data_IF_188222539787
#
_entry.id   IF_188222539787
#
_cell.length_a   1.000
_cell.length_b   1.000
_cell.length_c   1.000
_cell.angle_alpha   90.00
_cell.angle_beta   90.00
_cell.angle_gamma   90.00
#
_symmetry.space_group_name_H-M   'P 1'
#
loop_
_entity.id
_entity.type
_entity.pdbx_description
1 polymer ?
#
# COMPACT_ATOMS: atom_id res chain seq x y z
N UNK A 1 -21.10 -26.08 12.70
CA UNK A 1 -21.21 -24.90 13.25
C UNK A 1 -20.98 -24.80 14.64
N UNK A 2 -19.65 -23.46 14.85
CA UNK A 2 -20.04 -23.98 16.12
C UNK A 2 -20.73 -22.27 17.00
N UNK A 3 -21.27 -22.68 17.64
CA UNK A 3 -22.75 -21.79 18.24
C UNK A 3 -21.74 -20.86 19.19
N UNK A 4 -20.82 -20.80 19.76
CA UNK A 4 -20.01 -20.18 20.55
C UNK A 4 -19.45 -18.62 19.90
N UNK A 5 -19.06 -18.80 18.19
CA UNK A 5 -18.57 -17.49 17.99
C UNK A 5 -19.82 -16.61 17.46
N UNK A 6 -21.01 -17.00 17.99
CA UNK A 6 -22.04 -16.03 17.63
C UNK A 6 -22.89 -15.68 18.20
N UNK A 7 -22.12 -16.14 19.97
CA UNK A 7 -23.21 -15.54 21.24
C UNK A 7 -23.45 -13.92 21.14
N UNK A 8 -24.70 -13.81 21.20
CA UNK A 8 -25.10 -11.64 21.13
C UNK A 8 -23.97 -11.22 22.41
N UNK A 9 -24.08 -10.16 21.68
CA UNK A 9 -22.93 -8.92 22.09
C UNK A 9 -23.48 -7.59 22.64
N UNK A 10 -23.92 -7.15 23.69
CA UNK A 10 -24.44 -6.01 24.06
C UNK A 10 -23.20 -4.98 23.89
N UNK A 11 -23.30 -3.53 23.20
CA UNK A 11 -22.54 -2.48 23.36
C UNK A 11 -23.39 -1.41 23.13
N UNK A 12 -22.26 -0.13 23.70
CA UNK A 12 -22.88 1.09 23.87
C UNK A 12 -22.13 1.90 22.65
N UNK A 13 -22.84 2.63 21.41
CA UNK A 13 -21.97 3.35 20.74
C UNK A 13 -21.82 5.00 20.67
N UNK A 14 -21.06 5.88 20.82
CA UNK A 14 -20.66 7.12 20.91
C UNK A 14 -19.89 7.37 19.40
N UNK A 15 -20.78 8.83 18.75
CA UNK A 15 -20.13 8.97 17.83
C UNK A 15 -19.02 10.12 18.05
N UNK A 16 -17.77 10.20 17.35
CA UNK A 16 -16.26 11.13 17.62
C UNK A 16 -16.93 12.65 16.61
N UNK A 17 -16.37 13.30 17.07
CA UNK A 17 -16.46 15.03 15.91
C UNK A 17 -16.05 15.01 14.17
N UNK A 18 -14.87 13.60 14.02
CA UNK A 18 -14.44 13.03 12.69
C UNK A 18 -15.29 11.94 12.03
N UNK A 19 -16.81 12.03 12.32
CA UNK A 19 -17.36 10.79 11.91
C UNK A 19 -16.83 9.66 12.00
N UNK A 20 -15.86 8.74 13.36
CA UNK A 20 -15.64 7.90 13.50
C UNK A 20 -16.46 7.48 14.84
N UNK A 21 -17.23 6.49 14.98
CA UNK A 21 -17.94 6.08 16.59
C UNK A 21 -17.10 4.81 16.75
N UNK A 22 -16.95 5.13 17.98
CA UNK A 22 -16.55 4.54 19.34
C UNK A 22 -17.57 3.27 19.81
N UNK A 23 -17.44 2.15 20.07
CA UNK A 23 -18.17 1.00 20.44
C UNK A 23 -17.62 0.21 21.57
N UNK A 24 -18.18 0.72 22.63
CA UNK A 24 -17.87 -0.37 23.58
C UNK A 24 -18.47 -1.82 24.01
N UNK A 25 -17.86 -2.44 23.59
CA UNK A 25 -18.26 -4.33 23.90
C UNK A 25 -18.31 -4.83 24.54
N UNK A 26 -19.56 -4.72 25.39
CA UNK A 26 -19.78 -5.80 26.95
C UNK A 26 -18.75 -6.86 27.01
N UNK A 27 -17.59 -6.76 28.17
CA UNK A 27 -16.91 -7.76 28.29
C UNK A 27 -16.09 -8.42 27.45
N UNK A 28 -15.68 -7.81 26.38
CA UNK A 28 -14.51 -7.73 24.74
C UNK A 28 -13.40 -5.99 24.95
N UNK A 29 -14.19 -5.00 25.22
CA UNK A 29 -13.40 -3.84 24.91
C UNK A 29 -14.32 -3.27 24.12
N UNK A 30 -13.10 -2.08 23.66
CA UNK A 30 -13.65 -1.05 22.21
C UNK A 30 -12.86 -1.64 20.96
N UNK A 31 -13.80 -0.98 20.12
CA UNK A 31 -13.92 -1.03 18.45
C UNK A 31 -14.29 0.31 18.48
N UNK A 32 -13.63 0.97 17.30
CA UNK A 32 -13.75 2.46 16.22
C UNK A 32 -13.96 2.10 15.10
N UNK A 33 -15.55 2.34 14.51
CA UNK A 33 -15.79 2.20 13.11
C UNK A 33 -15.59 3.53 12.46
N UNK A 34 -15.52 3.38 11.12
CA UNK A 34 -15.49 4.55 10.70
C UNK A 34 -15.03 4.78 9.03
N UNK A 35 -15.55 5.15 8.03
CA UNK A 35 -15.83 5.19 6.56
C UNK A 35 -13.97 5.21 5.90
N UNK A 36 -13.66 4.69 5.31
CA UNK A 36 -12.58 4.57 4.69
C UNK A 36 -11.66 6.12 4.38
N UNK A 37 -10.77 5.93 5.11
CA UNK A 37 -9.72 7.24 5.08
C UNK A 37 -8.66 7.35 4.15
N UNK A 38 -8.12 5.71 3.28
CA UNK A 38 -7.33 5.36 2.38
C UNK A 38 -7.56 5.28 1.31
N UNK A 39 -8.58 5.86 0.32
CA UNK A 39 -9.08 6.58 -1.05
C UNK A 39 -7.95 7.37 -1.33
N UNK A 40 -6.72 6.69 -2.38
CA UNK A 40 -6.64 8.09 -3.37
C UNK A 40 -8.38 8.56 -3.95
N UNK A 41 -8.24 9.63 -4.97
CA UNK A 41 -8.94 10.31 -4.77
C UNK A 41 -10.30 10.15 -6.01
N UNK A 42 -10.02 8.92 -5.87
CA UNK A 42 -11.79 8.35 -7.00
C UNK A 42 -12.60 7.73 -5.85
N UNK A 43 -12.33 7.30 -4.91
CA UNK A 43 -13.16 6.63 -4.05
C UNK A 43 -14.14 6.74 -3.47
N UNK A 44 -15.20 6.56 -3.16
CA UNK A 44 -16.85 6.43 -2.45
C UNK A 44 -16.18 6.03 -1.70
N UNK A 45 -16.52 7.10 -0.06
CA UNK A 45 -16.12 6.88 0.88
C UNK A 45 -16.83 6.03 1.60
N UNK A 46 -17.81 5.47 1.06
CA UNK A 46 -18.88 4.56 1.44
C UNK A 46 -18.66 3.30 0.77
N UNK A 47 -17.80 3.01 0.42
CA UNK A 47 -17.01 1.64 -0.44
C UNK A 47 -16.27 0.99 0.49
N UNK A 48 -15.93 1.66 1.38
CA UNK A 48 -15.17 1.09 2.59
C UNK A 48 -15.33 1.26 3.46
N UNK A 49 -15.35 0.13 4.61
CA UNK A 49 -15.07 0.07 6.33
C UNK A 49 -13.68 0.58 6.56
N UNK A 50 -13.91 0.95 7.96
CA UNK A 50 -12.12 1.07 9.09
C UNK A 50 -12.73 0.46 10.09
N UNK A 51 -12.33 -0.68 10.74
CA UNK A 51 -12.34 -1.29 11.85
C UNK A 51 -10.95 -1.28 12.71
N UNK A 52 -11.00 -0.41 13.78
CA UNK A 52 -9.91 -0.11 14.48
C UNK A 52 -10.21 -1.19 16.28
N UNK A 53 -8.86 -1.73 16.60
CA UNK A 53 -9.25 -2.45 17.86
C UNK A 53 -8.77 -1.70 18.54
N UNK A 54 -9.73 -1.00 19.37
CA UNK A 54 -9.65 -0.01 20.52
C UNK A 54 -10.47 1.76 20.44
N UNK A 55 -9.85 2.60 21.30
CA UNK A 55 -10.59 4.00 20.94
C UNK A 55 -9.17 4.71 19.69
N UNK A 56 -10.05 5.08 19.03
CA UNK A 56 -9.08 6.08 17.96
C UNK A 56 -8.91 7.38 18.01
N UNK A 57 -8.57 7.95 19.05
CA UNK A 57 -8.22 9.33 19.27
C UNK A 57 -7.76 10.69 18.78
N UNK A 58 -6.85 9.67 17.45
CA UNK A 58 -5.80 10.66 17.14
C UNK A 58 -5.97 10.54 15.73
N UNK A 59 -5.44 11.45 14.99
CA UNK A 59 -4.83 11.73 13.46
C UNK A 59 -3.82 10.55 12.89
N UNK A 60 -3.63 9.63 13.35
CA UNK A 60 -2.32 8.64 13.55
C UNK A 60 -3.45 7.27 12.41
N UNK A 61 -2.77 7.06 11.49
CA UNK A 61 -3.17 5.82 10.81
C UNK A 61 -3.17 4.50 11.83
N UNK A 62 -4.28 4.00 12.10
CA UNK A 62 -3.74 2.72 12.92
C UNK A 62 -2.88 1.80 12.89
N UNK A 63 -2.61 1.70 11.73
CA UNK A 63 -1.33 0.76 11.61
C UNK A 63 -1.79 -0.49 11.64
N UNK A 64 -0.98 -1.48 11.34
CA UNK A 64 -1.25 -2.96 11.45
C UNK A 64 -0.91 -3.19 13.00
N UNK A 65 0.02 -2.83 13.61
CA UNK A 65 0.41 -3.42 15.03
C UNK A 65 0.17 -2.52 16.20
N UNK A 66 -0.16 -1.60 16.24
CA UNK A 66 -0.39 -0.26 17.44
C UNK A 66 -1.40 -0.48 18.36
N UNK A 67 -1.12 -0.99 19.52
CA UNK A 67 -1.81 -1.25 20.41
C UNK A 67 -3.13 0.47 20.99
N UNK A 68 -3.71 0.44 21.35
CA UNK A 68 -4.66 1.33 21.42
C UNK A 68 -4.95 1.31 23.00
N UNK A 69 -5.80 2.26 23.55
CA UNK A 69 -6.85 1.99 24.77
C UNK A 69 -7.80 1.44 24.57
N UNK A 70 -8.32 0.19 25.52
CA UNK A 70 -9.44 -0.37 25.54
C UNK A 70 -9.63 -1.45 24.32
N UNK A 71 -8.52 -1.70 23.67
CA UNK A 71 -8.42 -2.85 22.99
C UNK A 71 -8.96 -3.92 23.28
N UNK A 72 -9.72 -4.42 22.16
CA UNK A 72 -10.22 -5.70 22.46
C UNK A 72 -9.93 -6.73 23.35
N UNK A 73 -9.96 -7.67 23.86
CA UNK A 73 -9.60 -9.17 24.13
C UNK A 73 -10.70 -10.19 24.05
N UNK A 74 -10.45 -11.11 22.76
CA UNK A 74 -11.25 -12.24 22.65
C UNK A 74 -10.48 -13.40 22.42
N UNK A 75 -11.21 -14.60 23.26
CA UNK A 75 -10.59 -15.75 23.42
C UNK A 75 -9.50 -15.21 24.44
N UNK A 76 -8.95 -14.68 25.12
CA UNK A 76 -7.97 -14.10 25.99
C UNK A 76 -6.60 -13.76 25.29
N UNK A 77 -7.06 -13.10 23.90
CA UNK A 77 -6.34 -12.82 22.99
C UNK A 77 -6.41 -10.82 22.62
N UNK A 78 -5.49 -10.00 23.04
CA UNK A 78 -5.65 -8.39 22.70
C UNK A 78 -5.50 -8.33 21.25
N UNK A 79 -6.24 -7.24 21.11
CA UNK A 79 -6.42 -7.63 19.47
C UNK A 79 -5.54 -6.08 19.06
N UNK A 80 -4.81 -5.60 18.51
CA UNK A 80 -3.94 -4.78 17.78
C UNK A 80 -4.35 -4.27 16.21
N UNK A 81 -4.20 -2.95 16.00
CA UNK A 81 -4.19 -2.36 14.91
C UNK A 81 -5.69 -2.19 14.01
N UNK A 82 -5.75 -2.42 12.72
CA UNK A 82 -7.30 -2.68 12.36
C UNK A 82 -7.08 -2.82 11.39
N UNK A 83 -8.58 -2.99 10.30
CA UNK A 83 -8.64 -3.55 8.64
C UNK A 83 -9.56 -2.51 8.45
N UNK A 84 -9.64 -2.63 6.84
CA UNK A 84 -10.15 -1.98 6.18
C UNK A 84 -10.78 -3.29 5.69
N UNK A 85 -11.82 -2.68 4.67
CA UNK A 85 -12.90 -4.07 4.09
C UNK A 85 -14.44 -3.26 3.38
N UNK A 86 -14.64 -4.47 2.59
CA UNK A 86 -15.95 -3.84 1.86
C UNK A 86 -17.47 -4.43 3.26
N UNK A 87 -18.36 -3.30 3.34
CA UNK A 87 -19.30 -3.52 4.31
C UNK A 87 -20.09 -4.66 3.94
N UNK A 88 -20.39 -4.72 2.77
CA UNK A 88 -21.16 -5.93 1.95
C UNK A 88 -20.28 -7.44 2.44
N UNK A 89 -19.37 -7.42 3.01
CA UNK A 89 -18.48 -8.78 3.13
C UNK A 89 -19.22 -8.89 4.68
N UNK A 90 -19.10 -7.87 5.55
CA UNK A 90 -19.50 -8.04 6.98
C UNK A 90 -20.79 -8.57 6.91
N UNK A 91 -21.88 -7.61 6.28
CA UNK A 91 -22.93 -8.00 6.08
C UNK A 91 -23.41 -9.37 5.37
N UNK A 92 -23.17 -9.65 4.78
CA UNK A 92 -23.26 -11.61 4.34
C UNK A 92 -22.68 -12.13 5.44
N UNK A 93 -21.85 -11.92 6.03
CA UNK A 93 -21.31 -12.48 7.21
C UNK A 93 -22.36 -13.18 8.18
N UNK A 94 -23.34 -11.93 8.59
CA UNK A 94 -24.07 -12.36 9.78
C UNK A 94 -25.84 -12.55 8.58
N UNK A 95 -25.52 -12.78 7.47
CA UNK A 95 -26.69 -13.02 6.71
C UNK A 95 -26.66 -15.30 6.20
N UNK A 96 -25.53 -15.47 5.82
CA UNK A 96 -25.34 -16.96 5.36
C UNK A 96 -24.78 -16.95 6.88
N UNK A 97 -25.52 -18.60 6.75
CA UNK A 97 -25.48 -19.16 8.33
C UNK A 97 -24.45 -20.29 7.94
N UNK A 98 -24.25 -20.50 6.30
CA UNK A 98 -23.05 -21.74 6.07
C UNK A 98 -21.57 -21.24 5.69
N UNK A 99 -21.95 -20.06 5.49
CA UNK A 99 -20.32 -19.37 5.23
C UNK A 99 -19.56 -18.48 6.33
N UNK A 100 -19.06 -19.57 7.20
CA UNK A 100 -17.83 -19.03 8.03
C UNK A 100 -16.80 -18.27 7.56
N UNK A 101 -16.50 -18.05 6.11
CA UNK A 101 -15.65 -17.70 5.81
C UNK A 101 -15.53 -16.14 6.10
N UNK A 102 -14.18 -16.32 7.40
CA UNK A 102 -13.82 -14.40 7.67
C UNK A 102 -12.43 -13.76 6.56
N UNK A 103 -12.53 -14.66 5.65
CA UNK A 103 -10.91 -13.89 4.88
C UNK A 103 -10.77 -12.06 4.84
N UNK A 104 -12.32 -11.86 4.34
CA UNK A 104 -12.34 -10.13 4.43
C UNK A 104 -12.36 -9.51 5.63
N UNK A 105 -11.78 -9.85 6.99
CA UNK A 105 -11.32 -9.27 7.80
C UNK A 105 -10.10 -9.45 8.16
N UNK A 106 -8.91 -8.58 8.62
CA UNK A 106 -7.77 -9.36 9.13
C UNK A 106 -7.44 -8.74 10.75
N UNK A 107 -7.17 -9.69 11.21
CA UNK A 107 -6.78 -9.70 12.69
C UNK A 107 -5.62 -9.92 13.28
N UNK A 108 -4.88 -8.99 13.60
CA UNK A 108 -3.83 -9.58 14.62
C UNK A 108 -4.00 -9.25 16.21
N UNK A 109 -2.55 -9.54 16.65
CA UNK A 109 -2.14 -9.98 17.45
C UNK A 109 -1.26 -9.32 18.03
N UNK A 110 -0.46 -8.60 19.00
CA UNK A 110 1.11 -8.02 19.13
C UNK A 110 2.06 -8.90 20.14
N UNK A 111 3.22 -9.77 19.23
CA UNK A 111 3.72 -10.45 20.18
C UNK A 111 5.13 -9.81 20.65
N UNK A 112 5.86 -10.56 21.13
CA UNK A 112 7.85 -9.61 21.86
C UNK A 112 8.30 -8.83 20.49
N UNK A 113 8.18 -9.01 19.46
CA UNK A 113 8.68 -8.34 18.41
C UNK A 113 8.22 -7.56 16.97
N UNK A 114 6.85 -8.36 16.89
CA UNK A 114 6.06 -8.10 15.78
C UNK A 114 4.39 -8.52 15.66
N UNK A 115 3.82 -7.80 15.15
CA UNK A 115 2.62 -7.99 15.10
C UNK A 115 2.44 -9.85 14.42
N UNK A 116 1.40 -10.26 14.49
CA UNK A 116 0.99 -11.85 13.79
C UNK A 116 -0.81 -11.88 14.06
N UNK A 117 -0.84 -13.04 12.77
CA UNK A 117 -2.40 -13.00 12.91
C UNK A 117 -3.10 -14.21 13.67
N UNK A 118 -4.36 -13.94 14.38
CA UNK A 118 -4.78 -14.26 15.58
C UNK A 118 -5.23 -15.87 14.85
N UNK A 119 -5.44 -16.83 16.06
CA UNK A 119 -5.78 -18.02 15.48
C UNK A 119 -7.55 -17.83 15.07
N UNK A 120 -7.80 -19.02 14.35
CA UNK A 120 -8.98 -18.72 13.19
C UNK A 120 -9.93 -18.44 14.19
N UNK A 121 -10.39 -18.88 15.26
CA UNK A 121 -12.04 -19.30 16.29
C UNK A 121 -11.86 -17.54 16.60
N UNK A 122 -10.39 -17.15 16.88
CA UNK A 122 -10.60 -15.27 17.06
C UNK A 122 -11.07 -14.92 16.21
N UNK A 123 -10.38 -15.01 15.14
CA UNK A 123 -10.84 -14.41 13.71
C UNK A 123 -12.42 -14.13 13.49
N UNK A 124 -13.08 -15.60 13.37
CA UNK A 124 -14.32 -16.02 13.54
C UNK A 124 -15.34 -14.60 14.58
N UNK A 125 -15.04 -15.29 15.79
CA UNK A 125 -15.40 -13.95 16.77
C UNK A 125 -15.51 -12.98 16.47
N UNK A 126 -14.11 -12.39 15.97
CA UNK A 126 -13.98 -10.90 15.69
C UNK A 126 -14.56 -10.75 14.65
N UNK A 127 -14.81 -11.38 13.24
CA UNK A 127 -15.29 -10.95 12.25
C UNK A 127 -17.12 -11.11 12.68
N UNK A 128 -17.76 -11.95 13.63
CA UNK A 128 -19.44 -11.65 14.05
C UNK A 128 -19.55 -10.46 14.52
N UNK A 129 -18.40 -10.08 15.75
CA UNK A 129 -18.38 -8.72 16.21
C UNK A 129 -18.62 -7.60 15.00
N UNK A 130 -17.44 -7.34 14.47
CA UNK A 130 -17.68 -6.23 13.80
C UNK A 130 -18.34 -6.37 12.61
N UNK A 131 -19.26 -7.28 12.48
CA UNK A 131 -20.08 -7.18 11.38
C UNK A 131 -21.23 -6.82 11.87
N UNK A 132 -21.91 -6.72 13.60
CA UNK A 132 -22.53 -6.16 14.30
C UNK A 132 -22.59 -4.87 14.63
N UNK A 133 -21.25 -4.33 14.53
CA UNK A 133 -21.01 -3.12 14.92
C UNK A 133 -20.85 -2.27 13.76
N UNK A 134 -20.99 -3.29 12.58
CA UNK A 134 -21.15 -2.50 10.83
C UNK A 134 -22.51 -2.22 10.32
N UNK A 135 -23.46 -3.50 10.93
CA UNK A 135 -24.98 -3.20 11.09
C UNK A 135 -25.38 -2.13 11.73
N UNK A 136 -24.70 -1.91 13.22
CA UNK A 136 -25.25 -0.63 13.94
C UNK A 136 -24.86 0.74 14.08
N UNK A 137 -23.73 0.99 12.62
CA UNK A 137 -22.79 2.08 12.32
C UNK A 137 -24.11 2.25 11.09
N UNK A 138 -24.20 1.56 10.04
CA UNK A 138 -24.86 2.00 8.84
C UNK A 138 -26.19 2.27 8.86
N UNK A 139 -27.13 1.80 10.08
CA UNK A 139 -28.69 1.66 10.53
C UNK A 139 -28.62 2.73 11.78
N UNK A 140 -27.16 4.21 12.04
CA UNK A 140 -27.73 5.47 12.40
C UNK A 140 -28.36 6.13 11.95
N UNK A 141 -29.31 6.66 12.73
CA UNK A 141 -30.03 8.03 11.95
C UNK A 141 -29.29 9.17 11.34
N UNK A 142 -27.78 9.47 11.99
CA UNK A 142 -26.67 10.27 11.83
C UNK A 142 -25.96 9.74 11.06
N UNK A 143 -25.76 8.39 10.57
CA UNK A 143 -24.51 8.38 9.70
C UNK A 143 -24.88 9.44 7.80
N UNK A 144 -25.41 9.99 7.91
CA UNK A 144 -24.72 11.38 6.42
C UNK A 144 -23.82 12.42 7.31
N UNK A 145 -24.35 12.59 8.69
CA UNK A 145 -23.80 13.67 9.24
C UNK A 145 -22.41 13.18 9.73
N UNK A 146 -22.35 11.88 10.26
CA UNK A 146 -21.06 10.99 10.41
C UNK A 146 -19.91 11.02 9.03
N UNK A 147 -20.65 11.23 7.92
CA UNK A 147 -20.12 11.11 6.52
C UNK A 147 -19.49 12.06 5.75
N UNK A 148 -20.70 13.05 6.34
CA UNK A 148 -19.93 14.47 6.28
C UNK A 148 -18.66 15.48 7.20
N UNK A 149 -19.16 14.68 8.29
CA UNK A 149 -17.93 15.01 9.43
C UNK A 149 -16.37 14.42 8.67
N UNK A 150 -16.69 13.40 8.65
CA UNK A 150 -15.47 11.98 7.51
C UNK A 150 -14.88 12.93 6.74
N UNK A 151 -15.65 13.30 5.93
CA UNK A 151 -15.12 13.96 4.65
C UNK A 151 -14.36 15.38 5.13
N UNK A 152 -15.01 16.43 6.21
CA UNK A 152 -14.20 17.44 6.29
C UNK A 152 -13.32 17.35 7.53
N UNK A 153 -12.88 16.53 8.17
CA UNK A 153 -12.06 15.97 8.77
C UNK A 153 -10.70 15.41 8.02
N UNK A 154 -10.94 15.00 7.07
CA UNK A 154 -9.84 14.27 5.68
C UNK A 154 -9.56 15.42 4.70
N UNK A 155 -10.35 16.49 4.54
CA UNK A 155 -10.23 17.43 3.36
C UNK A 155 -8.86 18.12 3.55
N UNK A 156 -8.12 18.31 4.54
CA UNK A 156 -6.86 19.56 4.77
C UNK A 156 -6.18 18.53 4.09
N UNK A 157 -5.75 17.35 4.59
CA UNK A 157 -4.51 16.10 4.00
C UNK A 157 -4.85 16.01 2.53
N UNK A 158 -6.32 15.96 1.99
CA UNK A 158 -6.59 15.08 0.84
C UNK A 158 -6.04 16.65 -0.59
N UNK A 159 -6.38 17.69 0.16
CA UNK A 159 -5.64 18.68 -0.41
C UNK A 159 -3.82 18.71 -0.59
N UNK A 160 -3.46 18.48 0.54
CA UNK A 160 -1.90 18.47 0.05
C UNK A 160 -1.89 17.96 -0.42
N UNK A 161 -2.21 16.36 -0.38
CA UNK A 161 -2.26 15.31 -1.46
C UNK A 161 -1.83 15.23 -2.75
N UNK A 162 -2.91 16.11 -3.32
CA UNK A 162 -3.81 16.34 -4.20
C UNK A 162 -2.06 17.18 -5.33
N UNK A 163 -2.12 18.13 -4.49
CA UNK A 163 -0.95 19.97 -4.55
C UNK A 163 0.38 18.99 -5.08
N UNK A 164 1.01 17.82 -3.89
CA UNK A 164 1.86 16.76 -3.61
C UNK A 164 1.80 16.12 -5.23
N UNK A 165 1.13 15.20 -5.74
CA UNK A 165 0.67 14.65 -7.03
C UNK A 165 1.08 15.82 -8.43
N UNK A 166 0.50 16.90 -8.23
CA UNK A 166 0.45 17.98 -9.00
C UNK A 166 1.50 18.25 -9.14
N UNK A 167 2.52 17.96 -8.05
CA UNK A 167 3.52 18.58 -8.74
C UNK A 167 4.68 17.71 -8.73
N UNK A 168 4.40 16.50 -8.35
CA UNK A 168 4.95 14.90 -9.22
C UNK A 168 4.84 15.01 -10.47
N UNK A 169 3.77 15.01 -11.02
CA UNK A 169 3.27 14.69 -12.47
C UNK A 169 4.00 15.94 -13.58
N UNK A 170 3.98 17.27 -12.87
CA UNK A 170 4.57 18.60 -13.44
C UNK A 170 5.66 18.49 -14.00
N UNK A 171 6.84 17.66 -12.62
CA UNK A 171 7.75 16.82 -12.66
C UNK A 171 8.39 15.77 -14.13
N UNK A 172 7.27 14.90 -14.00
CA UNK A 172 7.29 13.85 -14.48
C UNK A 172 6.70 14.02 -16.26
N UNK A 173 6.35 15.11 -16.58
CA UNK A 173 5.67 16.18 -17.83
C UNK A 173 7.25 16.84 -18.36
N UNK A 174 7.81 17.60 -17.35
CA UNK A 174 8.89 18.26 -17.42
C UNK A 174 10.05 17.63 -17.83
N UNK A 175 10.30 16.13 -17.25
CA UNK A 175 11.12 14.94 -18.08
C UNK A 175 10.63 14.57 -19.04
N UNK A 176 9.55 13.96 -19.37
CA UNK A 176 9.06 13.49 -20.77
C UNK A 176 9.25 14.60 -21.98
N UNK A 177 9.23 15.68 -21.66
CA UNK A 177 9.36 17.06 -22.46
C UNK A 177 10.78 17.16 -22.81
N UNK A 178 11.92 17.23 -22.14
CA UNK A 178 12.82 16.81 -21.98
C UNK A 178 13.49 15.87 -22.73
N UNK A 179 12.77 14.74 -22.54
CA UNK A 179 13.43 13.07 -23.24
C UNK A 179 12.86 13.17 -24.59
N UNK A 180 11.34 13.94 -24.74
CA UNK A 180 11.12 14.13 -26.31
C UNK A 180 12.07 15.06 -27.53
N UNK A 181 12.23 16.18 -26.63
CA UNK A 181 13.01 16.87 -27.01
C UNK A 181 14.58 16.69 -27.73
N UNK A 182 15.21 15.71 -26.80
CA UNK A 182 16.97 14.72 -27.23
C UNK A 182 16.26 13.96 -28.33
N UNK A 183 15.09 13.01 -28.12
CA UNK A 183 14.97 12.24 -29.37
C UNK A 183 14.31 13.37 -30.98
N UNK A 184 13.86 14.20 -30.70
CA UNK A 184 13.94 15.13 -31.95
C UNK A 184 15.24 15.86 -32.55
N UNK A 185 16.24 15.97 -31.75
CA UNK A 185 17.58 16.24 -31.57
C UNK A 185 18.45 15.28 -33.21
N UNK A 186 17.71 13.65 -31.71
CA UNK A 186 18.81 12.98 -32.89
C UNK A 186 18.86 12.20 -33.56
N UNK A 187 17.50 12.78 -35.23
CA UNK A 187 18.27 12.57 -36.35
C UNK A 187 19.06 13.35 -36.91
N UNK A 188 18.83 14.42 -36.81
CA UNK A 188 19.89 15.84 -36.88
C UNK A 188 21.41 15.56 -36.66
N UNK A 189 21.41 14.98 -35.64
CA UNK A 189 22.75 14.36 -35.29
C UNK A 189 23.43 13.17 -35.55
N UNK A 190 22.34 12.32 -36.20
CA UNK A 190 22.82 11.08 -36.48
C UNK A 190 23.28 11.58 -38.51
N UNK A 191 22.53 12.65 -39.26
CA UNK A 191 23.26 13.36 -40.35
C UNK A 191 23.83 13.86 -40.19
N UNK A 192 24.28 14.63 -39.09
CA UNK A 192 25.50 15.63 -39.46
C UNK A 192 26.63 14.37 -39.20
N UNK A 193 26.54 13.23 -38.43
CA UNK A 193 27.55 12.16 -38.37
C UNK A 193 27.73 11.75 -39.72
N UNK A 194 26.76 11.29 -40.71
CA UNK A 194 26.97 10.34 -42.27
C UNK A 194 27.41 11.40 -42.95
N UNK A 195 26.95 12.58 -43.36
CA UNK A 195 27.77 13.81 -43.66
C UNK A 195 28.76 14.01 -44.18
N UNK A 196 29.74 14.23 -42.44
CA UNK A 196 31.04 13.91 -41.86
C UNK A 196 31.77 12.51 -42.40
N UNK A 197 31.45 11.91 -42.48
CA UNK A 197 31.62 10.70 -43.30
C UNK A 197 31.87 10.42 -44.83
N UNK A 198 30.36 11.13 -45.31
CA UNK A 198 30.68 11.53 -46.48
C UNK A 198 31.81 12.49 -47.29
N UNK A 199 32.08 13.50 -46.06
CA UNK A 199 33.04 14.40 -46.73
C UNK A 199 34.51 14.07 -46.07
N UNK A 200 34.52 13.12 -45.76
CA UNK A 200 36.64 12.49 -45.27
C UNK A 200 36.84 12.13 -47.19
N UNK A 201 37.93 13.11 -47.21
CA UNK A 201 38.62 12.80 -48.36
C UNK A 201 39.44 11.63 -48.69
N UNK A 202 38.93 10.82 -49.76
CA UNK A 202 39.73 9.36 -50.00
C UNK A 202 41.44 9.51 -49.75
N UNK A 203 41.90 10.31 -49.26
CA UNK A 203 43.15 10.57 -49.01
C UNK A 203 43.81 10.98 -48.07
N UNK A 204 43.30 10.37 -46.92
CA UNK A 204 44.95 10.10 -46.06
C UNK A 204 44.81 8.56 -45.63
N UNK A 205 45.75 7.93 -45.71
CA UNK A 205 46.26 6.33 -45.76
C UNK A 205 45.30 5.69 -44.11
N UNK A 206 45.46 4.40 -44.30
CA UNK A 206 44.90 3.45 -43.67
C UNK A 206 45.51 3.75 -42.12
N UNK A 207 44.62 3.70 -41.12
CA UNK A 207 45.49 4.43 -39.70
C UNK A 207 46.62 2.83 -39.69
N UNK A 208 47.70 3.10 -39.63
CA UNK A 208 48.80 2.31 -39.52
C UNK A 208 48.31 1.17 -38.34
N UNK A 209 47.47 1.24 -36.99
CA UNK A 209 47.39 0.42 -35.99
C UNK A 209 46.67 -0.79 -36.45
N UNK A 210 45.90 -0.91 -38.33
CA UNK A 210 45.74 -2.34 -38.42
C UNK A 210 46.84 -2.79 -38.90
N UNK A 211 47.93 -3.05 -39.13
CA UNK A 211 49.31 -4.14 -39.34
C UNK A 211 49.94 -4.22 -37.86
N UNK A 212 48.65 -4.85 -36.93
CA UNK A 212 49.15 -6.03 -35.94
C UNK A 212 49.19 -7.18 -36.45
N UNK A 213 49.26 -7.47 -37.71
CA UNK A 213 49.43 -8.90 -37.95
C UNK A 213 50.05 -9.68 -37.85
N UNK A 214 51.49 -8.97 -37.24
CA UNK A 214 52.91 -9.79 -37.20
C UNK A 214 53.21 -9.66 -35.80
N UNK A 215 52.97 -8.60 -34.66
CA UNK A 215 53.44 -8.91 -33.37
C UNK A 215 52.82 -9.62 -32.92
N UNK A 216 52.95 -11.12 -32.72
CA UNK A 216 52.96 -11.94 -31.93
C UNK A 216 54.61 -11.99 -31.20
N UNK A 217 54.93 -11.15 -30.75
CA UNK A 217 55.73 -11.12 -29.64
C UNK A 217 55.71 -11.34 -28.54
N UNK A 218 56.31 -12.27 -27.41
CA UNK A 218 56.25 -12.85 -26.24
C UNK A 218 55.92 -11.71 -24.96
N UNK A 219 55.68 -10.85 -25.34
CA UNK A 219 55.47 -9.96 -24.70
C UNK A 219 53.70 -9.27 -24.60
N UNK A 220 52.95 -9.49 -25.99
CA UNK A 220 51.87 -9.17 -25.59
C UNK A 220 51.19 -10.21 -25.29
N UNK A 221 51.52 -11.83 -25.17
CA UNK A 221 51.15 -12.96 -24.57
C UNK A 221 51.05 -12.52 -23.46
N UNK A 222 52.29 -12.10 -22.19
CA UNK A 222 52.55 -11.70 -21.19
C UNK A 222 51.19 -11.12 -20.56
N UNK A 223 50.96 -9.72 -21.45
CA UNK A 223 49.86 -8.88 -21.18
C UNK A 223 48.56 -9.46 -21.55
N UNK A 224 47.88 -10.44 -21.83
CA UNK A 224 47.11 -11.05 -21.56
C UNK A 224 47.06 -12.34 -20.66
N UNK A 225 48.12 -12.81 -20.55
CA UNK A 225 47.80 -14.13 -19.19
C UNK A 225 47.90 -12.70 -18.12
N UNK A 226 48.41 -11.89 -17.68
CA UNK A 226 48.69 -10.49 -16.26
C UNK A 226 47.13 -9.78 -16.27
N UNK A 227 46.17 -9.27 -17.54
CA UNK A 227 45.06 -8.63 -17.03
C UNK A 227 43.47 -9.77 -17.33
N UNK A 228 43.84 -10.88 -17.92
CA UNK A 228 42.29 -11.87 -18.07
C UNK A 228 42.86 -12.75 -17.34
N UNK A 229 42.37 -12.46 -15.98
CA UNK A 229 42.75 -13.34 -15.11
C UNK A 229 42.38 -14.82 -15.45
N UNK A 230 43.60 -16.00 -15.92
CA UNK A 230 43.13 -17.43 -16.23
C UNK A 230 41.55 -17.95 -15.03
N UNK A 231 40.78 -17.69 -15.90
CA UNK A 231 39.78 -19.11 -15.62
C UNK A 231 39.97 -20.33 -15.77
N UNK A 232 40.90 -21.42 -14.87
CA UNK A 232 40.29 -22.51 -14.67
C UNK A 232 39.22 -23.07 -15.40
N UNK A 233 38.83 -24.08 -16.38
CA UNK A 233 38.14 -24.90 -16.26
C UNK A 233 38.22 -25.85 -15.42
N UNK A 234 37.11 -26.62 -14.70
CA UNK A 234 36.71 -27.43 -14.15
C UNK A 234 37.09 -27.33 -12.29
#
# INVERSE_FOLDING_TARGET
>A
MNRHARRPITFTATATQWGRVEFDVEQVGAFTVAFGANGYPHDCDTERLEVVYGRWTDDQLFGRARELDGAPVINGIRLVGGSVFDPDQALAHLRETENDWCGWLTVFRRNTSWSEQVPWKTKERAAYIVARLVEAFLERADVDDLLAAHRAHHAPARIARHEDNLRRVEAELTEWRSRRDLERQQPHRQLAFARAEEQRPDSVGSPRWRDYSTAATRDGEMFLISTVGTRRPA
#
